data_IF_050155315588
#
_entry.id   IF_050155315588
#
_cell.length_a   1.000
_cell.length_b   1.000
_cell.length_c   1.000
_cell.angle_alpha   90.00
_cell.angle_beta   90.00
_cell.angle_gamma   90.00
#
_symmetry.space_group_name_H-M   'P 1'
#
loop_
_entity.id
_entity.type
_entity.pdbx_description
1 polymer ?
#
# COMPACT_ATOMS: atom_id res chain seq x y z
N UNK A 1 26.71 8.76 -2.68
CA UNK A 1 25.86 9.10 -1.69
C UNK A 1 25.25 8.84 -1.29
N UNK A 2 24.58 8.39 -0.13
CA UNK A 2 23.15 7.77 0.06
C UNK A 2 22.26 8.98 0.63
N UNK A 3 21.05 8.89 0.53
CA UNK A 3 19.96 9.42 1.13
C UNK A 3 18.90 9.02 1.82
N UNK A 4 18.90 9.08 3.14
CA UNK A 4 18.10 8.34 3.78
C UNK A 4 16.65 9.30 3.84
N UNK A 5 15.07 8.82 3.73
CA UNK A 5 14.00 9.54 4.10
C UNK A 5 13.03 8.52 4.89
N UNK A 6 12.40 9.43 5.99
CA UNK A 6 11.53 8.74 6.97
C UNK A 6 10.03 9.16 6.29
N UNK A 7 9.22 8.09 6.06
CA UNK A 7 7.92 8.25 5.72
C UNK A 7 6.72 7.75 6.97
N UNK A 8 6.00 8.93 6.86
CA UNK A 8 5.01 8.57 8.23
C UNK A 8 3.93 8.16 7.29
N UNK A 9 4.11 6.86 7.48
CA UNK A 9 3.33 5.32 7.23
C UNK A 9 3.06 4.13 8.09
N UNK A 10 2.19 3.87 8.51
CA UNK A 10 2.19 3.01 9.56
C UNK A 10 2.72 1.60 8.89
N UNK A 11 2.56 1.18 7.86
CA UNK A 11 3.24 -0.02 6.71
C UNK A 11 4.63 -0.50 7.00
N UNK A 12 4.91 -1.28 7.80
CA UNK A 12 6.48 -1.92 7.52
C UNK A 12 6.91 -2.46 6.36
N UNK A 13 7.56 -1.28 5.63
CA UNK A 13 7.93 -1.25 4.87
C UNK A 13 9.50 -0.26 4.66
N UNK A 14 10.28 -0.80 3.44
CA UNK A 14 11.60 0.33 3.36
C UNK A 14 12.03 -0.66 1.76
N UNK A 15 12.37 0.61 1.24
CA UNK A 15 13.00 0.60 -0.10
C UNK A 15 14.17 1.25 -0.62
N UNK A 16 14.65 0.94 -1.63
CA UNK A 16 15.45 1.77 -1.87
C UNK A 16 15.55 1.84 -3.85
N UNK A 17 15.63 3.13 -4.40
CA UNK A 17 16.01 3.69 -5.41
C UNK A 17 17.07 4.28 -5.74
N UNK A 18 17.22 3.55 -7.56
CA UNK A 18 18.45 3.99 -8.00
C UNK A 18 18.89 5.50 -7.47
N UNK A 19 20.05 5.57 -7.72
CA UNK A 19 20.93 6.87 -7.56
C UNK A 19 21.32 7.11 -5.87
N UNK A 20 20.70 5.94 -4.76
CA UNK A 20 21.37 6.51 -3.63
C UNK A 20 19.97 6.62 -2.08
N UNK A 21 18.96 6.74 -3.00
CA UNK A 21 18.28 7.01 -1.98
C UNK A 21 17.16 6.12 -1.13
N UNK A 22 16.99 5.68 0.31
CA UNK A 22 16.48 4.43 0.81
C UNK A 22 15.63 5.53 1.61
N UNK A 23 14.54 4.77 1.69
CA UNK A 23 13.29 4.98 2.31
C UNK A 23 12.96 4.01 2.80
N UNK A 24 12.54 4.38 4.73
CA UNK A 24 11.93 3.93 5.62
C UNK A 24 10.97 4.40 5.98
N UNK A 25 9.69 3.21 6.63
CA UNK A 25 8.26 3.81 7.20
C UNK A 25 8.51 4.05 8.63
N UNK A 26 7.73 4.27 9.79
CA UNK A 26 7.59 4.34 10.92
C UNK A 26 6.88 3.03 11.11
N UNK A 27 6.24 2.38 10.59
CA UNK A 27 5.97 0.97 10.83
C UNK A 27 7.49 -0.22 11.07
N UNK A 28 8.52 -0.13 9.93
CA UNK A 28 9.78 -0.77 10.08
C UNK A 28 9.98 0.40 11.61
N UNK A 29 10.38 1.36 11.84
CA UNK A 29 11.00 1.82 12.60
C UNK A 29 10.23 0.52 14.22
N UNK A 30 8.77 0.70 14.17
CA UNK A 30 8.10 0.37 15.48
C UNK A 30 8.15 -0.97 15.27
N UNK A 31 8.77 -1.87 13.98
CA UNK A 31 9.01 -3.65 14.43
C UNK A 31 10.33 -3.60 14.70
N UNK A 32 11.36 -2.69 14.66
CA UNK A 32 12.35 -2.64 14.73
C UNK A 32 12.98 -2.56 16.10
N UNK A 33 13.52 -3.72 16.99
CA UNK A 33 14.32 -3.81 18.21
C UNK A 33 15.08 -3.07 18.91
N UNK A 34 15.85 -2.43 17.97
CA UNK A 34 17.63 -1.64 18.49
C UNK A 34 17.62 -1.18 16.85
N UNK A 35 18.65 -0.24 17.40
CA UNK A 35 19.92 0.78 16.46
C UNK A 35 20.12 0.00 15.33
N UNK A 36 20.35 -1.71 16.19
CA UNK A 36 21.60 -2.36 14.92
C UNK A 36 20.67 -3.00 14.19
N UNK A 37 19.08 -3.57 14.30
CA UNK A 37 18.37 -4.08 13.68
C UNK A 37 18.09 -3.13 12.63
N UNK A 38 17.74 -1.87 13.48
CA UNK A 38 17.44 -0.46 11.84
C UNK A 38 18.45 -0.55 11.08
N UNK A 39 19.60 -0.43 10.96
CA UNK A 39 21.10 -0.29 10.65
C UNK A 39 21.16 -1.66 9.19
N UNK A 40 20.30 -2.88 10.72
CA UNK A 40 20.61 -4.17 9.61
C UNK A 40 19.07 -3.75 7.48
N UNK A 41 18.06 -3.42 8.44
CA UNK A 41 17.41 -3.25 7.01
C UNK A 41 17.69 -1.94 6.35
N UNK A 42 18.41 -0.74 6.77
CA UNK A 42 19.39 0.12 6.13
C UNK A 42 20.70 -0.59 5.62
N UNK A 43 21.19 -1.42 5.33
CA UNK A 43 22.39 -2.34 5.09
C UNK A 43 21.50 -2.91 4.07
N UNK A 44 20.71 -3.49 4.60
CA UNK A 44 20.06 -4.59 2.95
C UNK A 44 19.91 -3.58 1.97
N UNK A 45 18.80 -2.29 2.00
CA UNK A 45 18.51 -1.18 0.93
C UNK A 45 19.63 -0.98 0.57
N UNK A 46 20.76 -0.49 1.39
CA UNK A 46 22.46 -0.34 0.43
C UNK A 46 22.66 -1.73 -0.67
N UNK A 47 22.44 -2.89 -0.05
CA UNK A 47 22.63 -3.70 -0.73
C UNK A 47 22.11 -3.81 -2.31
N UNK A 48 20.79 -3.58 -2.22
CA UNK A 48 20.22 -3.63 -3.34
C UNK A 48 20.67 -2.54 -4.36
N UNK A 49 21.04 -1.36 -3.66
CA UNK A 49 22.07 -0.10 -4.76
C UNK A 49 23.17 -0.69 -5.20
N UNK A 50 23.89 -1.18 -3.94
CA UNK A 50 25.46 -1.77 -4.82
C UNK A 50 25.17 -2.76 -5.34
N UNK A 51 24.61 -4.05 -5.32
CA UNK A 51 24.29 -4.98 -6.71
C UNK A 51 23.39 -4.10 -7.93
N UNK A 52 23.23 -3.54 -7.26
CA UNK A 52 22.25 -2.77 -9.23
C UNK A 52 20.94 -3.69 -9.37
N UNK A 53 20.60 -4.40 -8.02
CA UNK A 53 19.35 -4.71 -8.23
C UNK A 53 18.05 -4.22 -9.00
N UNK A 54 17.87 -3.20 -8.49
CA UNK A 54 16.73 -2.37 -9.06
C UNK A 54 17.00 -1.72 -10.60
N UNK A 55 17.83 -1.70 -10.61
CA UNK A 55 18.56 -1.27 -12.16
C UNK A 55 18.83 -2.32 -13.12
N UNK A 56 18.76 -3.80 -12.77
CA UNK A 56 18.88 -4.96 -13.34
C UNK A 56 17.39 -5.20 -13.70
N UNK A 57 16.75 -5.03 -12.98
CA UNK A 57 14.87 -5.10 -13.00
C UNK A 57 14.54 -4.41 -14.05
N UNK A 58 14.96 -3.12 -14.06
CA UNK A 58 14.21 -1.75 -14.79
C UNK A 58 14.55 -2.28 -16.09
N UNK A 59 15.90 -2.76 -16.41
CA UNK A 59 16.45 -3.24 -17.72
C UNK A 59 15.70 -4.55 -17.74
N UNK A 60 15.16 -5.46 -17.47
CA UNK A 60 14.63 -6.83 -17.55
C UNK A 60 13.49 -6.42 -18.14
N UNK A 61 12.83 -5.56 -17.44
CA UNK A 61 11.56 -5.29 -17.63
C UNK A 61 11.51 -4.47 -19.11
N UNK A 62 12.06 -3.54 -19.43
CA UNK A 62 11.88 -2.30 -20.42
C UNK A 62 12.42 -3.42 -21.85
N UNK A 63 12.99 -4.64 -21.44
CA UNK A 63 13.45 -5.33 -22.67
C UNK A 63 11.99 -6.37 -22.61
N UNK A 64 11.38 -7.10 -21.43
CA UNK A 64 11.01 -7.97 -21.98
C UNK A 64 9.02 -7.00 -22.66
N UNK A 65 9.04 -5.51 -22.18
CA UNK A 65 7.62 -4.46 -22.93
C UNK A 65 8.42 -4.39 -24.39
N UNK A 66 9.89 -3.96 -24.68
CA UNK A 66 10.07 -4.07 -26.17
C UNK A 66 10.25 -5.12 -26.90
N UNK A 67 10.48 -6.28 -26.01
CA UNK A 67 10.19 -7.27 -26.40
C UNK A 67 8.64 -8.26 -27.28
N UNK A 68 7.84 -7.41 -26.27
CA UNK A 68 6.35 -8.23 -26.24
C UNK A 68 6.13 -6.88 -27.39
N UNK A 69 6.58 -5.59 -27.33
CA UNK A 69 6.35 -4.68 -28.48
C UNK A 69 6.26 -4.60 -29.66
N UNK A 70 7.71 -4.94 -29.97
CA UNK A 70 7.91 -5.97 -31.33
C UNK A 70 7.21 -6.99 -31.64
N UNK A 71 6.56 -7.72 -30.93
CA UNK A 71 6.11 -8.73 -31.21
C UNK A 71 4.36 -8.64 -31.38
N UNK A 72 4.14 -7.94 -30.73
CA UNK A 72 2.45 -7.09 -30.35
C UNK A 72 2.52 -6.07 -31.50
N UNK A 73 3.49 -5.47 -32.59
CA UNK A 73 3.69 -4.37 -33.69
C UNK A 73 3.18 -5.28 -34.88
N UNK A 74 3.74 -6.67 -34.79
CA UNK A 74 3.54 -7.39 -35.75
C UNK A 74 2.28 -7.95 -36.06
N UNK A 75 1.52 -7.71 -34.67
CA UNK A 75 -0.15 -8.14 -34.64
C UNK A 75 -0.95 -7.46 -34.46
N UNK A 76 -0.96 -6.30 -33.82
CA UNK A 76 -2.11 -5.31 -33.60
C UNK A 76 -1.57 -3.58 -33.35
N UNK A 77 -2.22 -2.55 -33.85
CA UNK A 77 -1.84 -1.08 -33.63
C UNK A 77 -2.48 -0.86 -32.33
N UNK A 78 -2.71 -1.79 -30.51
CA UNK A 78 -3.22 -0.90 -29.69
C UNK A 78 -1.58 -0.93 -28.35
N UNK A 79 -0.65 -1.53 -28.93
CA UNK A 79 0.24 -1.49 -28.06
C UNK A 79 0.98 -0.09 -27.22
N UNK A 80 0.74 0.74 -27.85
CA UNK A 80 1.47 2.44 -27.30
C UNK A 80 1.30 2.56 -25.68
N UNK A 81 -0.40 2.40 -25.43
CA UNK A 81 -0.87 2.70 -24.24
C UNK A 81 -0.74 1.97 -22.88
N UNK A 82 -0.16 0.28 -23.17
CA UNK A 82 0.64 -0.21 -22.14
C UNK A 82 1.78 0.31 -21.57
N UNK A 83 2.74 0.53 -22.66
CA UNK A 83 4.07 1.01 -22.03
C UNK A 83 4.47 2.18 -20.98
N UNK A 84 3.64 3.27 -21.17
CA UNK A 84 3.49 3.86 -19.74
C UNK A 84 3.16 3.50 -18.49
N UNK A 85 2.31 2.21 -17.92
CA UNK A 85 2.03 1.95 -16.72
C UNK A 85 3.14 0.62 -16.57
N UNK A 86 4.04 0.62 -16.93
CA UNK A 86 5.27 -0.36 -16.58
C UNK A 86 5.77 -0.11 -15.70
N UNK A 87 6.64 1.68 -15.49
CA UNK A 87 7.11 2.16 -14.74
C UNK A 87 6.74 1.61 -12.95
N UNK A 88 5.61 1.97 -12.82
CA UNK A 88 5.31 1.57 -11.47
C UNK A 88 5.10 0.12 -10.87
N UNK A 89 4.94 -0.94 -11.83
CA UNK A 89 4.51 -2.11 -11.42
C UNK A 89 5.56 -2.96 -11.19
N UNK A 90 6.81 -2.09 -11.85
CA UNK A 90 8.04 -2.99 -11.75
C UNK A 90 8.85 -2.53 -11.03
N UNK A 91 8.33 -1.41 -9.90
CA UNK A 91 8.65 -1.04 -8.34
C UNK A 91 8.16 -2.23 -7.46
N UNK A 92 7.10 -2.39 -7.54
CA UNK A 92 6.35 -3.46 -6.88
C UNK A 92 6.31 -4.95 -6.92
N UNK A 93 7.16 -5.11 -7.65
CA UNK A 93 7.58 -6.37 -8.14
C UNK A 93 8.65 -7.05 -6.57
N UNK A 94 8.63 -7.85 -6.20
CA UNK A 94 9.80 -8.59 -5.45
C UNK A 94 10.96 -9.26 -6.18
N UNK A 95 11.71 -8.90 -5.32
CA UNK A 95 13.07 -9.34 -5.95
C UNK A 95 13.20 -10.62 -5.78
N UNK A 96 14.30 -11.38 -6.87
CA UNK A 96 14.75 -12.79 -6.66
C UNK A 96 15.23 -13.32 -5.34
N UNK A 97 15.26 -14.73 -4.91
CA UNK A 97 15.54 -15.15 -3.63
C UNK A 97 17.31 -15.08 -3.80
N UNK A 98 17.74 -15.24 -5.14
CA UNK A 98 18.85 -14.67 -5.08
C UNK A 98 19.56 -13.28 -5.02
N UNK A 99 18.55 -12.14 -5.29
CA UNK A 99 19.25 -10.69 -4.89
C UNK A 99 18.56 -10.63 -3.43
N UNK A 100 17.71 -11.35 -2.99
CA UNK A 100 17.52 -11.32 -1.49
C UNK A 100 18.79 -11.49 -0.27
N UNK A 101 19.14 -12.73 -0.85
CA UNK A 101 20.34 -13.25 -0.69
C UNK A 101 21.36 -12.77 -0.57
N UNK A 102 21.83 -11.77 -1.64
CA UNK A 102 22.97 -10.86 -1.94
C UNK A 102 22.73 -9.75 -1.08
N UNK A 103 21.89 -9.22 -0.79
CA UNK A 103 21.27 -8.13 -0.14
C UNK A 103 21.57 -8.30 1.20
N UNK A 104 21.28 -9.62 1.79
CA UNK A 104 21.19 -9.73 2.96
C UNK A 104 22.85 -10.20 3.47
N UNK A 105 23.50 -10.82 2.31
CA UNK A 105 24.92 -10.87 2.64
C UNK A 105 26.03 -9.54 2.81
N UNK A 106 25.19 -8.77 1.80
CA UNK A 106 25.97 -7.33 1.81
C UNK A 106 25.36 -6.29 2.83
N UNK A 107 24.29 -6.80 3.54
CA UNK A 107 24.08 -5.75 4.91
C UNK A 107 24.73 -6.07 5.54
N UNK A 108 24.48 -7.98 5.90
CA UNK A 108 25.38 -8.20 7.62
C UNK A 108 26.63 -7.51 6.98
N UNK A 109 28.02 -7.51 5.99
CA UNK A 109 29.10 -7.18 6.27
C UNK A 109 29.37 -5.49 6.18
N UNK A 110 27.95 -4.82 5.83
CA UNK A 110 28.26 -3.25 6.12
C UNK A 110 27.97 -3.08 7.51
N UNK A 111 27.01 -4.06 8.76
CA UNK A 111 26.68 -3.91 10.02
C UNK A 111 28.04 -3.90 10.38
N UNK A 112 28.56 -5.38 10.22
CA UNK A 112 30.12 -5.64 10.59
C UNK A 112 30.67 -4.09 10.63
N UNK A 113 31.14 -4.04 9.34
CA UNK A 113 32.12 -2.75 9.44
C UNK A 113 31.39 -1.51 9.95
N UNK A 114 30.22 -0.99 10.47
CA UNK A 114 29.52 -0.33 11.05
C UNK A 114 29.77 -0.32 12.51
N UNK A 115 30.38 -1.69 12.88
CA UNK A 115 30.68 -1.78 14.53
C UNK A 115 29.42 -2.31 14.67
N UNK A 116 28.42 -3.14 14.32
CA UNK A 116 27.11 -3.05 14.52
C UNK A 116 26.99 -5.09 14.75
N UNK A 117 26.13 -5.55 15.67
CA UNK A 117 26.17 -6.59 15.67
C UNK A 117 25.36 -7.22 14.65
N UNK A 118 26.53 -8.28 13.67
CA UNK A 118 25.61 -8.93 12.70
C UNK A 118 24.61 -9.68 12.66
N UNK A 119 24.49 -10.34 13.97
CA UNK A 119 23.21 -11.24 14.38
C UNK A 119 21.88 -10.12 13.94
N UNK A 120 21.73 -8.47 14.04
CA UNK A 120 20.59 -8.17 14.04
C UNK A 120 19.50 -8.13 12.63
N UNK A 121 20.63 -8.62 11.69
CA UNK A 121 19.99 -8.87 10.48
C UNK A 121 18.67 -9.96 10.50
N UNK A 122 19.56 -10.84 11.16
CA UNK A 122 18.56 -11.99 11.70
C UNK A 122 17.40 -11.89 12.41
N UNK A 123 17.91 -10.82 13.61
CA UNK A 123 16.50 -10.75 14.50
C UNK A 123 15.49 -9.91 13.87
N UNK A 124 16.49 -8.95 12.78
CA UNK A 124 14.72 -8.28 12.23
C UNK A 124 14.27 -9.12 11.22
N UNK A 125 15.03 -10.16 10.55
CA UNK A 125 14.25 -10.78 9.74
C UNK A 125 13.09 -11.91 10.27
N UNK A 126 13.40 -12.17 11.56
CA UNK A 126 12.66 -13.43 12.99
C UNK A 126 11.62 -12.38 12.77
N UNK A 127 11.62 -10.80 13.56
CA UNK A 127 10.14 -9.80 14.06
C UNK A 127 9.44 -9.85 12.71
N UNK A 128 10.05 -9.60 11.47
CA UNK A 128 9.51 -9.21 10.35
C UNK A 128 8.43 -10.71 9.92
N UNK A 129 9.13 -12.12 9.99
CA UNK A 129 8.23 -13.31 10.05
C UNK A 129 7.27 -13.53 11.10
N UNK A 130 7.12 -13.15 12.08
CA UNK A 130 6.41 -12.67 12.87
C UNK A 130 5.25 -12.07 12.92
N UNK A 131 5.19 -10.77 11.87
CA UNK A 131 4.40 -9.81 12.38
C UNK A 131 3.53 -10.06 10.93
N UNK A 132 4.18 -11.58 9.84
CA UNK A 132 3.59 -11.61 8.34
C UNK A 132 2.79 -12.51 9.00
N UNK A 133 2.69 -13.42 10.04
CA UNK A 133 2.49 -14.71 10.43
C UNK A 133 0.90 -14.26 11.38
N UNK A 134 0.93 -12.74 11.84
CA UNK A 134 0.25 -12.40 12.86
C UNK A 134 -0.85 -12.06 11.64
N UNK A 135 -0.77 -10.95 10.90
CA UNK A 135 -1.24 -10.48 9.96
C UNK A 135 -2.00 -11.55 9.26
N UNK A 136 -1.33 -12.85 8.61
CA UNK A 136 -2.17 -13.70 8.04
C UNK A 136 -3.29 -14.26 9.18
N UNK A 137 -3.02 -13.88 9.98
CA UNK A 137 -3.70 -14.52 11.30
C UNK A 137 -5.20 -13.90 11.13
N UNK A 138 -5.03 -12.47 11.49
CA UNK A 138 -5.59 -11.54 11.50
C UNK A 138 -6.85 -11.49 10.43
N UNK A 139 -5.97 -11.46 9.05
CA UNK A 139 -6.64 -11.35 7.60
C UNK A 139 -7.98 -12.75 8.01
N UNK A 140 -7.51 -13.99 7.98
CA UNK A 140 -7.78 -15.35 8.08
C UNK A 140 -7.80 -15.81 6.69
N UNK A 141 -6.41 -15.13 5.79
CA UNK A 141 -5.91 -15.75 5.25
C UNK A 141 -4.38 -16.22 5.18
N UNK A 142 -3.59 -16.73 4.22
CA UNK A 142 -2.14 -17.49 4.16
C UNK A 142 -1.69 -16.69 3.58
N UNK A 143 -2.25 -15.47 2.95
CA UNK A 143 -1.38 -14.77 2.21
C UNK A 143 -1.16 -13.23 2.50
N UNK A 144 -0.37 -13.05 3.13
CA UNK A 144 0.02 -11.65 3.75
C UNK A 144 -0.27 -10.44 2.54
N UNK A 145 -0.94 -9.30 2.39
CA UNK A 145 -1.10 -7.75 2.82
C UNK A 145 -0.26 -7.78 1.34
N UNK A 146 -0.81 -7.26 0.35
CA UNK A 146 0.10 -7.12 -1.03
C UNK A 146 1.20 -5.78 -1.07
N UNK A 147 0.92 -5.08 -0.06
CA UNK A 147 1.96 -3.62 0.45
C UNK A 147 2.52 -3.64 1.63
N UNK A 148 3.05 -4.56 1.82
CA UNK A 148 4.14 -4.94 3.37
C UNK A 148 5.95 -5.21 2.46
N UNK A 149 6.54 -4.93 3.40
CA UNK A 149 7.91 -5.33 3.08
C UNK A 149 8.14 -6.53 2.65
N UNK A 150 7.07 -7.73 3.10
CA UNK A 150 7.21 -9.18 2.40
C UNK A 150 6.60 -9.10 1.09
N UNK A 151 5.91 -8.17 0.41
CA UNK A 151 5.56 -8.64 -0.97
C UNK A 151 6.66 -8.18 -1.69
N UNK A 152 7.54 -7.41 -1.49
CA UNK A 152 8.98 -7.00 -1.77
C UNK A 152 9.99 -8.01 -1.80
N UNK A 153 10.21 -7.97 -0.37
CA UNK A 153 11.33 -8.76 0.45
C UNK A 153 10.85 -10.27 1.21
N UNK A 154 10.74 -11.37 0.22
CA UNK A 154 10.18 -12.26 1.43
C UNK A 154 10.84 -12.75 2.19
N UNK A 155 10.49 -13.08 3.49
CA UNK A 155 11.15 -13.41 3.96
C UNK A 155 11.29 -14.72 4.65
N UNK A 156 11.63 -15.48 3.97
CA UNK A 156 11.64 -17.21 4.13
C UNK A 156 12.56 -17.56 5.13
N UNK A 157 11.92 -18.67 6.20
CA UNK A 157 12.53 -19.38 7.26
C UNK A 157 13.75 -20.38 6.20
N UNK A 158 13.77 -20.11 5.11
CA UNK A 158 15.30 -20.57 4.36
C UNK A 158 16.46 -18.88 4.48
N UNK A 159 16.04 -17.77 4.17
CA UNK A 159 16.59 -16.55 4.39
C UNK A 159 16.55 -16.19 5.84
N UNK A 160 16.55 -16.22 6.82
CA UNK A 160 16.87 -16.36 7.89
C UNK A 160 17.90 -17.28 8.61
N UNK A 161 17.76 -18.46 8.00
CA UNK A 161 18.82 -19.50 8.82
C UNK A 161 20.28 -19.19 8.09
N UNK A 162 19.77 -19.16 6.78
CA UNK A 162 20.94 -18.31 5.95
C UNK A 162 21.66 -16.87 6.55
N UNK A 163 20.87 -15.84 6.96
CA UNK A 163 21.78 -15.14 8.11
C UNK A 163 22.29 -15.38 8.98
N UNK A 164 21.87 -16.54 10.17
CA UNK A 164 22.74 -17.18 11.11
C UNK A 164 23.92 -17.71 10.74
N UNK A 165 24.00 -18.28 9.50
CA UNK A 165 25.45 -18.83 8.87
C UNK A 165 26.39 -17.62 8.61
N UNK A 166 25.98 -16.87 7.51
CA UNK A 166 26.17 -15.74 7.37
C UNK A 166 27.13 -14.54 8.37
N UNK A 167 26.22 -14.64 9.49
CA UNK A 167 26.26 -13.58 10.76
C UNK A 167 27.74 -14.14 11.64
N UNK A 168 27.72 -15.50 11.35
CA UNK A 168 28.69 -16.22 11.94
C UNK A 168 30.20 -16.60 11.66
N UNK A 169 30.40 -15.50 10.18
CA UNK A 169 31.53 -15.57 9.63
C UNK A 169 32.34 -14.46 10.14
N UNK A 170 31.58 -13.37 10.80
CA UNK A 170 31.62 -12.04 11.42
C UNK A 170 31.96 -12.01 12.81
N UNK A 171 32.85 -10.97 13.43
CA UNK A 171 33.23 -10.71 14.65
C UNK A 171 31.85 -10.69 15.30
N UNK A 172 31.17 -11.63 16.17
CA UNK A 172 29.85 -11.71 17.20
C UNK A 172 29.58 -10.92 18.06
N UNK A 173 30.69 -10.21 18.41
CA UNK A 173 30.45 -8.63 19.15
C UNK A 173 30.21 -7.24 18.36
N UNK A 174 28.89 -6.37 19.07
CA UNK A 174 28.94 -4.91 17.94
C UNK A 174 28.00 -4.72 19.16
N UNK A 175 27.67 -3.28 18.23
CA UNK A 175 26.36 -2.36 19.16
C UNK A 175 25.12 -2.87 18.53
N UNK A 176 24.64 -3.17 19.71
CA UNK A 176 23.05 -3.38 19.20
C UNK A 176 22.45 -1.79 19.84
N UNK A 177 22.71 -1.42 20.63
CA UNK A 177 22.10 0.10 21.04
C UNK A 177 20.59 0.20 21.48
N UNK A 178 20.12 -0.69 21.84
CA UNK A 178 18.58 -1.27 22.46
C UNK A 178 17.85 0.07 23.15
N UNK A 179 18.70 0.02 24.06
CA UNK A 179 17.83 1.42 25.04
C UNK A 179 17.55 2.25 24.85
N UNK A 180 19.42 3.00 23.64
CA UNK A 180 18.72 4.45 22.92
C UNK A 180 18.40 4.35 21.72
N UNK A 181 18.02 3.05 20.82
CA UNK A 181 17.02 2.88 20.17
C UNK A 181 15.44 2.99 20.67
N UNK A 182 15.20 2.28 21.78
CA UNK A 182 13.64 3.09 22.56
C UNK A 182 13.39 4.30 22.86
N UNK A 183 14.58 5.02 23.58
CA UNK A 183 14.09 6.09 23.94
C UNK A 183 14.37 7.22 22.97
N UNK A 184 14.71 6.92 21.49
CA UNK A 184 14.78 7.62 20.35
C UNK A 184 13.16 7.87 20.28
N UNK A 185 12.51 6.30 19.73
CA UNK A 185 11.19 5.61 19.38
C UNK A 185 10.41 6.40 20.62
N UNK A 186 10.24 6.45 21.48
CA UNK A 186 9.58 6.96 22.03
C UNK A 186 8.92 7.82 22.24
N UNK A 187 6.99 7.59 22.03
CA UNK A 187 6.24 8.74 21.94
C UNK A 187 6.02 9.10 20.18
N UNK A 188 6.67 7.72 19.42
CA UNK A 188 6.44 7.90 17.85
C UNK A 188 5.22 7.03 18.17
N UNK A 189 4.06 8.22 17.20
CA UNK A 189 2.76 7.23 16.88
C UNK A 189 2.82 6.02 16.21
N UNK A 190 2.25 5.15 17.07
CA UNK A 190 1.84 3.53 16.39
C UNK A 190 0.92 3.68 15.67
N UNK A 191 0.83 2.86 14.50
CA UNK A 191 -0.46 2.90 13.79
C UNK A 191 -0.55 3.76 12.99
N UNK A 192 -2.06 4.02 12.68
CA UNK A 192 -2.21 4.88 11.55
C UNK A 192 -2.33 6.32 12.49
N UNK A 193 -2.35 7.91 11.97
CA UNK A 193 -2.01 8.88 12.17
C UNK A 193 -2.97 9.92 11.65
N UNK A 194 -3.43 11.03 12.29
CA UNK A 194 -4.57 11.75 12.01
C UNK A 194 -4.13 12.35 10.52
N UNK A 195 -3.32 12.71 9.75
CA UNK A 195 -2.72 12.86 8.76
C UNK A 195 -3.42 11.77 7.48
N UNK A 196 -3.53 10.38 8.25
CA UNK A 196 -3.89 9.06 6.87
C UNK A 196 -5.15 8.63 7.48
N UNK A 197 -5.97 9.23 8.73
CA UNK A 197 -6.85 8.77 8.76
C UNK A 197 -6.94 7.16 9.88
N UNK A 198 -8.05 6.47 10.37
CA UNK A 198 -8.23 5.84 11.38
C UNK A 198 -9.00 4.35 10.73
N UNK A 199 -8.59 4.01 11.16
CA UNK A 199 -9.31 2.90 11.11
C UNK A 199 -10.05 2.44 12.43
N UNK A 200 -11.04 2.06 12.72
CA UNK A 200 -11.52 1.65 13.41
C UNK A 200 -13.13 0.64 13.57
N UNK A 201 -12.86 -0.80 13.40
CA UNK A 201 -13.72 -2.04 13.21
C UNK A 201 -13.88 -1.91 11.90
N UNK A 202 -15.30 -1.49 11.58
CA UNK A 202 -15.74 -1.33 10.13
C UNK A 202 -15.83 0.03 9.45
N UNK A 203 -15.44 1.17 10.59
CA UNK A 203 -15.49 2.68 10.34
C UNK A 203 -14.05 3.37 9.85
N UNK A 204 -13.94 3.75 8.83
CA UNK A 204 -12.87 4.88 8.64
C UNK A 204 -12.85 6.66 8.74
N UNK A 205 -11.89 6.52 9.46
CA UNK A 205 -11.91 8.40 10.46
C UNK A 205 -11.06 8.76 9.63
N UNK A 206 -11.50 10.43 9.11
CA UNK A 206 -10.30 11.05 8.67
C UNK A 206 -10.07 12.91 9.83
N UNK A 207 -9.54 12.65 10.52
CA UNK A 207 -9.84 14.12 11.60
C UNK A 207 -9.75 15.42 11.05
N UNK A 208 -8.14 15.02 10.15
CA UNK A 208 -7.50 16.21 9.77
C UNK A 208 -8.41 16.83 8.30
N UNK A 209 -9.12 15.67 8.14
CA UNK A 209 -9.76 16.25 6.72
C UNK A 209 -12.00 16.37 7.25
N UNK A 210 -11.97 15.42 8.42
CA UNK A 210 -12.97 15.75 8.53
C UNK A 210 -14.01 15.25 8.33
N UNK A 211 -13.67 14.20 7.90
CA UNK A 211 -15.25 12.99 7.45
C UNK A 211 -14.74 11.52 8.03
N UNK A 212 -16.23 10.79 7.68
CA UNK A 212 -15.73 9.71 8.01
C UNK A 212 -16.87 8.86 7.29
N UNK A 213 -16.42 7.37 7.11
CA UNK A 213 -17.77 6.10 6.55
C UNK A 213 -17.78 4.95 7.25
N UNK A 214 -18.51 4.55 6.59
CA UNK A 214 -18.97 3.22 7.66
C UNK A 214 -18.81 1.79 6.52
N UNK A 215 -18.66 0.32 6.45
CA UNK A 215 -18.46 -0.47 5.74
C UNK A 215 -18.80 -1.16 6.18
N UNK A 216 -20.07 -2.49 5.11
CA UNK A 216 -20.48 -3.53 5.59
C UNK A 216 -19.98 -4.86 6.68
N UNK A 217 -20.35 -4.56 7.69
CA UNK A 217 -19.83 -6.10 8.67
C UNK A 217 -19.43 -7.21 7.50
N UNK A 218 -18.16 -8.10 7.77
CA UNK A 218 -17.39 -8.86 7.00
C UNK A 218 -16.46 -7.99 6.21
N UNK A 219 -16.34 -6.64 6.07
CA UNK A 219 -15.50 -6.03 5.14
C UNK A 219 -14.22 -5.55 5.62
N UNK A 220 -12.86 -5.64 5.01
CA UNK A 220 -11.62 -5.69 5.81
C UNK A 220 -11.46 -4.05 5.19
N UNK A 221 -11.21 -3.41 6.13
CA UNK A 221 -10.64 -2.02 5.43
C UNK A 221 -9.10 -1.66 5.40
N UNK A 222 -8.80 -1.11 4.46
CA UNK A 222 -7.32 -1.12 3.94
C UNK A 222 -6.61 0.55 4.18
N UNK A 223 -6.30 1.22 4.82
CA UNK A 223 -6.02 2.33 4.60
C UNK A 223 -4.75 2.90 3.84
N UNK A 224 -4.91 3.54 2.62
CA UNK A 224 -3.28 3.22 1.91
C UNK A 224 -3.33 5.06 1.89
N UNK A 225 -2.11 5.89 1.14
CA UNK A 225 -1.84 7.33 1.72
C UNK A 225 -2.58 7.37 0.28
N UNK A 226 -3.41 7.27 -0.59
CA UNK A 226 -3.72 7.64 -1.98
C UNK A 226 -5.80 7.09 -1.23
N UNK A 227 -5.92 6.80 -1.07
CA UNK A 227 -7.42 5.45 -1.00
C UNK A 227 -7.61 4.44 0.20
N UNK A 228 -8.54 4.43 0.56
CA UNK A 228 -9.38 3.80 1.48
C UNK A 228 -9.48 2.59 0.62
N UNK A 229 -9.17 1.36 0.84
CA UNK A 229 -10.10 0.33 0.71
C UNK A 229 -10.72 -0.88 1.63
N UNK A 230 -11.93 -1.33 0.88
CA UNK A 230 -12.82 -2.20 1.94
C UNK A 230 -13.29 -3.33 0.84
N UNK A 231 -12.46 -4.48 1.34
CA UNK A 231 -12.44 -5.93 0.55
C UNK A 231 -13.30 -7.09 1.49
N UNK A 232 -14.22 -7.45 1.03
CA UNK A 232 -15.09 -8.77 1.49
C UNK A 232 -15.00 -10.28 1.06
N UNK A 233 -14.91 -10.89 2.07
CA UNK A 233 -14.77 -12.58 1.12
C UNK A 233 -15.59 -13.04 0.02
N UNK A 234 -16.74 -12.46 -0.18
CA UNK A 234 -17.54 -12.30 -1.22
C UNK A 234 -17.04 -12.11 -2.72
N UNK A 235 -15.93 -11.43 -2.72
CA UNK A 235 -15.55 -10.96 -3.77
C UNK A 235 -15.69 -9.56 -4.05
N UNK A 236 -16.44 -8.80 -3.78
CA UNK A 236 -17.32 -7.46 -3.19
C UNK A 236 -15.99 -6.53 -2.70
N UNK A 237 -15.66 -5.62 -3.45
CA UNK A 237 -15.15 -4.07 -2.65
C UNK A 237 -15.89 -2.74 -2.54
N UNK A 238 -15.56 -2.23 -2.00
CA UNK A 238 -15.39 -0.67 -2.38
C UNK A 238 -13.83 -0.06 -2.29
N UNK A 239 -13.73 1.09 -2.77
CA UNK A 239 -12.56 1.82 -3.05
C UNK A 239 -12.83 3.15 -2.80
N UNK A 240 -12.46 4.03 -1.95
CA UNK A 240 -12.85 4.96 -1.52
C UNK A 240 -11.45 6.57 -1.92
N UNK A 241 -11.81 7.45 -2.65
CA UNK A 241 -10.83 8.52 -2.84
C UNK A 241 -11.52 10.00 -2.78
N UNK A 242 -10.81 10.96 -2.73
CA UNK A 242 -10.78 12.06 -3.23
C UNK A 242 -10.13 12.41 -4.51
N UNK A 243 -11.18 13.10 -5.29
CA UNK A 243 -10.49 13.77 -6.93
C UNK A 243 -10.52 14.90 -6.90
N UNK A 244 -9.78 15.91 -7.53
CA UNK A 244 -9.86 17.07 -7.76
C UNK A 244 -10.97 17.47 -8.69
N UNK A 245 -11.83 18.65 -8.23
CA UNK A 245 -12.89 19.05 -9.63
C UNK A 245 -12.34 20.59 -9.41
N UNK A 246 -10.99 20.81 -10.64
CA UNK A 246 -10.89 22.20 -10.80
C UNK A 246 -11.78 22.78 -11.78
N UNK A 247 -12.74 22.15 -12.43
CA UNK A 247 -13.48 23.00 -13.29
C UNK A 247 -15.11 23.31 -12.75
N UNK A 248 -15.16 22.65 -11.20
CA UNK A 248 -16.05 22.87 -10.45
C UNK A 248 -17.53 22.48 -11.15
N UNK A 249 -17.16 21.19 -11.87
CA UNK A 249 -18.53 20.75 -12.22
C UNK A 249 -19.30 19.94 -11.22
N UNK A 250 -20.75 19.66 -11.56
CA UNK A 250 -21.73 19.10 -10.68
C UNK A 250 -21.22 17.76 -10.45
N UNK A 251 -21.71 17.00 -9.06
CA UNK A 251 -21.21 15.62 -9.20
C UNK A 251 -21.75 14.83 -10.66
N UNK A 252 -23.16 14.71 -11.75
CA UNK A 252 -23.18 14.23 -12.71
C UNK A 252 -22.37 15.17 -13.69
N UNK A 253 -21.72 15.70 -14.35
CA UNK A 253 -20.54 16.36 -15.12
C UNK A 253 -19.92 15.88 -14.88
N UNK A 254 -19.33 15.64 -13.36
CA UNK A 254 -17.78 15.44 -13.14
C UNK A 254 -17.42 13.27 -13.16
N UNK A 255 -19.00 12.80 -13.26
CA UNK A 255 -19.34 11.26 -13.25
C UNK A 255 -18.85 11.48 -15.19
N UNK A 256 -19.45 12.17 -15.44
CA UNK A 256 -19.41 11.71 -17.34
C UNK A 256 -18.10 12.11 -17.85
N UNK A 257 -17.80 13.40 -17.66
CA UNK A 257 -16.44 14.17 -18.58
C UNK A 257 -15.71 13.93 -18.19
N UNK A 258 -15.22 13.85 -16.32
CA UNK A 258 -14.34 13.63 -15.91
C UNK A 258 -13.85 12.40 -15.71
N UNK A 259 -14.51 11.98 -15.08
CA UNK A 259 -14.30 10.30 -14.39
C UNK A 259 -14.59 9.10 -15.87
N UNK A 260 -15.75 9.10 -16.35
CA UNK A 260 -15.98 8.04 -17.22
C UNK A 260 -15.74 8.61 -18.60
N UNK A 261 -14.83 9.89 -19.12
CA UNK A 261 -14.59 10.39 -19.97
C UNK A 261 -14.85 10.34 -21.20
N UNK A 262 -16.76 10.67 -21.17
CA UNK A 262 -17.63 9.83 -22.14
C UNK A 262 -17.83 8.50 -22.28
N UNK A 263 -17.12 7.69 -21.39
CA UNK A 263 -17.53 6.17 -21.86
C UNK A 263 -18.43 5.91 -21.06
N UNK A 264 -20.07 5.68 -21.74
CA UNK A 264 -21.38 6.35 -20.98
C UNK A 264 -21.53 5.40 -19.80
N UNK A 265 -22.08 5.58 -18.64
CA UNK A 265 -22.46 4.71 -17.60
C UNK A 265 -23.99 4.62 -18.24
N UNK A 266 -24.29 3.46 -17.59
CA UNK A 266 -26.22 3.04 -17.84
C UNK A 266 -26.85 3.98 -16.19
N UNK A 267 -27.46 5.51 -16.95
CA UNK A 267 -28.40 5.82 -15.99
C UNK A 267 -27.31 6.85 -14.88
N UNK A 268 -26.68 7.75 -15.50
CA UNK A 268 -26.47 8.78 -14.23
C UNK A 268 -27.51 9.35 -13.41
N UNK A 269 -27.85 9.21 -12.20
CA UNK A 269 -28.79 9.77 -11.07
C UNK A 269 -27.63 10.35 -10.05
N UNK A 270 -28.61 12.01 -10.40
CA UNK A 270 -28.50 12.92 -9.08
C UNK A 270 -29.34 12.74 -8.23
N UNK A 271 -28.36 12.37 -6.66
CA UNK A 271 -28.84 12.00 -5.49
C UNK A 271 -27.80 13.22 -4.39
N UNK A 272 -28.99 12.79 -3.35
CA UNK A 272 -28.30 13.54 -2.00
C UNK A 272 -28.01 12.32 -0.83
N UNK A 273 -26.72 12.72 -0.19
CA UNK A 273 -25.69 11.55 0.46
C UNK A 273 -25.63 12.69 1.67
N UNK A 274 -26.17 12.54 2.74
CA UNK A 274 -25.98 13.48 3.86
C UNK A 274 -25.92 14.87 3.97
N UNK A 275 -27.15 15.18 2.84
CA UNK A 275 -27.47 16.96 2.56
C UNK A 275 -26.10 17.08 1.31
N UNK A 276 -25.46 16.36 1.57
CA UNK A 276 -24.09 16.42 -0.13
C UNK A 276 -24.47 15.84 -1.27
N UNK A 277 -24.80 17.35 -2.13
CA UNK A 277 -24.85 16.92 -3.68
C UNK A 277 -24.05 15.74 -4.29
N UNK A 278 -24.80 14.69 -4.90
CA UNK A 278 -23.64 13.30 -5.24
C UNK A 278 -24.31 13.47 -7.08
N UNK A 279 -23.98 12.37 -7.41
CA UNK A 279 -24.66 11.77 -8.39
C UNK A 279 -23.91 10.30 -8.19
N UNK A 280 -24.69 8.95 -9.09
CA UNK A 280 -24.77 7.48 -8.97
C UNK A 280 -24.54 7.37 -10.40
N UNK A 281 -23.73 6.07 -10.63
CA UNK A 281 -23.83 5.23 -12.02
C UNK A 281 -23.58 4.06 -12.35
N UNK A 282 -24.24 3.07 -13.05
CA UNK A 282 -23.97 2.10 -13.44
C UNK A 282 -22.62 1.61 -14.24
N UNK A 283 -21.62 0.94 -14.24
CA UNK A 283 -20.51 0.84 -15.46
C UNK A 283 -20.69 -0.86 -15.22
N UNK A 284 -20.43 -1.31 -16.23
CA UNK A 284 -19.75 -2.93 -16.44
C UNK A 284 -18.55 -2.92 -16.59
N UNK A 285 -17.63 -3.85 -16.19
CA UNK A 285 -16.14 -4.17 -16.32
C UNK A 285 -15.43 -5.27 -16.12
N UNK A 286 -14.29 -5.23 -15.84
CA UNK A 286 -13.27 -6.81 -15.80
C UNK A 286 -12.36 -6.51 -14.48
N UNK A 287 -12.55 -7.04 -13.40
CA UNK A 287 -11.48 -6.86 -12.41
C UNK A 287 -10.90 -8.16 -12.27
N UNK A 288 -9.34 -8.43 -12.33
CA UNK A 288 -8.63 -9.52 -12.46
C UNK A 288 -9.02 -10.91 -13.31
N UNK A 289 -9.33 -10.41 -14.40
CA UNK A 289 -10.22 -11.03 -15.42
C UNK A 289 -11.44 -11.36 -15.06
N UNK A 290 -12.11 -11.17 -14.42
CA UNK A 290 -13.73 -11.32 -14.24
C UNK A 290 -14.61 -10.23 -14.67
N UNK A 291 -15.51 -10.87 -15.08
CA UNK A 291 -16.37 -10.24 -14.53
C UNK A 291 -17.42 -9.39 -14.23
N UNK A 292 -17.71 -7.73 -13.96
CA UNK A 292 -17.86 -7.32 -12.67
C UNK A 292 -18.69 -6.28 -12.96
N UNK A 293 -19.84 -6.21 -12.34
CA UNK A 293 -20.75 -4.62 -12.07
C UNK A 293 -20.20 -3.47 -11.04
N UNK A 294 -19.63 -2.63 -11.64
CA UNK A 294 -18.89 -1.28 -10.53
C UNK A 294 -20.31 -0.45 -10.99
N UNK A 295 -20.87 -0.02 -9.53
CA UNK A 295 -21.30 1.37 -9.13
C UNK A 295 -20.47 2.61 -8.59
N UNK A 296 -20.35 3.69 -10.07
CA UNK A 296 -19.63 4.71 -9.32
C UNK A 296 -20.42 6.11 -8.58
N UNK A 297 -19.96 6.85 -7.63
CA UNK A 297 -20.80 7.76 -6.38
C UNK A 297 -19.21 8.98 -6.73
N UNK A 298 -19.90 9.94 -7.17
CA UNK A 298 -18.97 11.15 -6.66
C UNK A 298 -19.98 12.19 -5.86
N UNK A 299 -19.67 12.59 -5.21
CA UNK A 299 -20.21 13.26 -3.30
C UNK A 299 -19.23 14.51 -3.68
N UNK A 300 -20.41 15.67 -3.85
CA UNK A 300 -18.93 16.96 -3.75
C UNK A 300 -18.93 17.34 -2.30
N UNK A 301 -17.92 17.42 -1.94
CA UNK A 301 -17.12 16.97 -0.91
C UNK A 301 -16.91 18.95 -0.83
N UNK A 302 -16.22 19.96 -1.67
CA UNK A 302 -16.28 21.29 -1.72
C UNK A 302 -16.55 21.48 -3.16
N UNK A 303 -16.44 22.66 -3.69
CA UNK A 303 -16.14 23.67 -5.01
C UNK A 303 -15.14 22.84 -5.70
N UNK A 304 -14.03 22.63 -4.97
CA UNK A 304 -12.65 21.69 -5.73
C UNK A 304 -12.06 20.14 -5.65
N UNK A 305 -13.03 19.72 -5.35
CA UNK A 305 -12.94 18.42 -4.19
C UNK A 305 -14.09 17.66 -4.32
N UNK A 306 -13.85 16.16 -5.06
CA UNK A 306 -15.14 15.15 -5.17
C UNK A 306 -14.43 14.26 -4.28
N UNK A 307 -15.29 13.51 -3.41
CA UNK A 307 -15.18 12.10 -2.76
C UNK A 307 -15.82 11.18 -3.60
N UNK A 308 -14.73 9.97 -3.90
CA UNK A 308 -15.10 9.11 -5.06
C UNK A 308 -15.70 7.98 -4.14
N UNK A 309 -16.19 7.24 -4.41
CA UNK A 309 -16.79 5.77 -4.29
C UNK A 309 -17.30 5.09 -5.26
N UNK A 310 -16.08 4.02 -5.43
CA UNK A 310 -16.02 2.53 -6.66
C UNK A 310 -16.38 1.32 -5.51
N UNK A 311 -17.86 0.87 -6.04
CA UNK A 311 -18.25 -0.37 -5.66
C UNK A 311 -18.34 -1.42 -6.95
N UNK A 312 -17.42 -2.37 -6.26
CA UNK A 312 -17.16 -3.66 -7.55
C UNK A 312 -17.70 -4.66 -7.12
N UNK A 313 -18.57 -5.42 -7.38
CA UNK A 313 -19.04 -6.77 -6.98
C UNK A 313 -18.99 -7.97 -8.46
N UNK A 314 -19.25 -8.89 -8.31
CA UNK A 314 -18.88 -10.01 -8.94
C UNK A 314 -20.72 -10.11 -9.63
N UNK A 315 -20.63 -10.33 -10.74
CA UNK A 315 -21.76 -9.86 -12.03
C UNK A 315 -23.05 -11.51 -11.43
N UNK A 316 -22.61 -11.79 -10.78
CA UNK A 316 -24.05 -12.62 -9.92
C UNK A 316 -24.18 -12.57 -8.58
N UNK A 317 -23.52 -11.02 -7.94
CA UNK A 317 -23.96 -11.04 -6.74
C UNK A 317 -25.27 -10.37 -7.00
N UNK A 318 -25.53 -10.81 -5.87
CA UNK A 318 -26.90 -10.72 -5.21
C UNK A 318 -27.17 -9.33 -4.84
N UNK A 319 -29.01 -8.45 -5.22
CA UNK A 319 -29.36 -7.40 -4.98
C UNK A 319 -29.32 -7.38 -3.29
N UNK A 320 -28.89 -7.81 -2.24
CA UNK A 320 -28.83 -7.92 -1.01
C UNK A 320 -26.70 -7.39 -0.90
N UNK A 321 -26.23 -8.35 -1.27
CA UNK A 321 -24.93 -7.73 -1.23
C UNK A 321 -24.83 -6.49 -2.11
N UNK A 322 -25.34 -5.53 -3.00
CA UNK A 322 -25.03 -5.04 -3.77
C UNK A 322 -25.70 -3.90 -3.13
N UNK A 323 -26.91 -3.32 -2.40
CA UNK A 323 -27.33 -2.89 -1.37
C UNK A 323 -26.22 -2.99 -0.09
N UNK A 324 -26.24 -3.29 0.45
CA UNK A 324 -24.93 -3.28 1.65
C UNK A 324 -24.42 -2.90 1.46
N UNK A 325 -23.41 -2.84 0.20
CA UNK A 325 -22.04 -2.25 -0.06
C UNK A 325 -22.65 -0.72 -0.17
N UNK A 326 -23.54 -0.24 -1.06
CA UNK A 326 -23.88 1.06 -1.54
C UNK A 326 -24.43 2.08 -0.20
N UNK A 327 -24.49 1.02 0.97
CA UNK A 327 -24.64 2.07 2.82
C UNK A 327 -23.55 2.50 2.87
N UNK A 328 -22.34 1.83 2.35
CA UNK A 328 -21.21 3.03 3.06
C UNK A 328 -21.31 4.11 2.28
N UNK A 329 -21.57 4.72 0.84
CA UNK A 329 -22.05 5.58 0.45
C UNK A 329 -22.57 6.58 1.37
N UNK A 330 -23.51 6.06 1.93
CA UNK A 330 -24.59 6.81 2.56
C UNK A 330 -24.24 6.79 3.85
N UNK A 331 -23.31 6.09 4.59
CA UNK A 331 -22.68 6.77 5.71
C UNK A 331 -21.52 7.44 5.61
N UNK A 332 -21.17 7.85 4.31
CA UNK A 332 -20.40 8.89 4.10
C UNK A 332 -20.48 10.12 4.25
N UNK A 333 -20.00 11.07 5.58
CA UNK A 333 -20.61 11.86 5.96
C UNK A 333 -19.61 12.99 7.12
N UNK A 334 -19.60 14.46 7.34
CA UNK A 334 -18.96 15.22 8.42
C UNK A 334 -18.51 14.39 9.45
N UNK A 335 -17.70 14.99 9.90
CA UNK A 335 -17.18 14.60 11.63
C UNK A 335 -17.70 15.15 12.42
N UNK A 336 -18.46 15.20 13.87
CA UNK A 336 -18.43 16.26 14.64
C UNK A 336 -16.92 16.25 15.44
N UNK A 337 -17.26 17.68 16.39
CA UNK A 337 -16.11 17.93 17.15
C UNK A 337 -15.62 16.64 18.31
N UNK A 338 -16.67 16.21 18.82
CA UNK A 338 -16.57 15.30 19.31
C UNK A 338 -15.74 14.09 19.33
N UNK A 339 -16.32 13.69 17.67
CA UNK A 339 -16.03 12.64 17.08
C UNK A 339 -14.20 12.72 16.67
N UNK A 340 -13.81 13.46 16.33
CA UNK A 340 -12.57 14.31 16.22
C UNK A 340 -11.80 14.00 17.34
N UNK A 341 -12.59 14.76 18.75
CA UNK A 341 -11.75 14.96 19.70
C UNK A 341 -11.71 13.13 20.81
N UNK A 342 -12.16 12.50 20.35
CA UNK A 342 -12.52 11.01 21.10
C UNK A 342 -11.19 10.05 19.71
N UNK A 343 -11.08 10.44 18.57
CA UNK A 343 -9.89 10.10 17.49
C UNK A 343 -8.49 10.25 18.45
N UNK A 344 -7.55 9.37 19.48
CA UNK A 344 -6.47 9.76 19.69
C UNK A 344 -5.81 8.40 18.97
N UNK A 345 -4.08 8.69 18.59
CA UNK A 345 -3.46 7.64 18.04
C UNK A 345 -3.47 6.52 18.94
#
# INVERSE_FOLDING_TARGET
QYKFFLLDSPIVNAFALPGGYIYLTRGVMALSNSEAEMAAVLGHEAGHITARHSAERYSRGVATTLGASILSAVIDSSGVTQALGVGSDLYLKSYSRAQENQADDLGIRYLSRAGYTPTAMTGFLSSLQAESALESKIAGTQSSSANTFFATHPATGERVSKTIEEARQYAQQGLSNRDEYMRMIDGMVYGDSEAQGFVRGQSFFHSAMGFKFTVPNGYQLINQPSQVIAKGANGGAIIFDFAPNAERYSPVMFLNDTWLKGQGGTGTESITINGMKAAATGVQGTANGQAVNLQLVAIQWSATQMARFQIIVPRNATTAQLNGLKSATYSFGKMTQGEKNALKP
#
